data_IF_457534668065
#
_entry.id   IF_457534668065
#
_cell.length_a   1.000
_cell.length_b   1.000
_cell.length_c   1.000
_cell.angle_alpha   90.00
_cell.angle_beta   90.00
_cell.angle_gamma   90.00
#
_symmetry.space_group_name_H-M   'P 1'
#
loop_
_entity.id
_entity.type
_entity.pdbx_description
1 polymer ?
#
# COMPACT_ATOMS: atom_id res chain seq x y z
N UNK A 1 -20.86 -13.81 20.27
CA UNK A 1 -21.17 -12.73 19.25
C UNK A 1 -20.43 -11.26 20.23
N UNK A 2 -19.84 -10.66 19.51
CA UNK A 2 -20.14 -9.19 19.34
C UNK A 2 -21.20 -8.38 19.78
N UNK A 3 -20.86 -7.28 20.81
CA UNK A 3 -22.06 -6.37 20.85
C UNK A 3 -22.23 -4.78 19.76
N UNK A 4 -22.23 -4.13 20.29
CA UNK A 4 -22.07 -2.68 19.56
C UNK A 4 -20.69 -1.67 19.60
N UNK A 5 -19.70 -1.99 18.61
CA UNK A 5 -18.80 -0.90 19.19
C UNK A 5 -17.77 -1.87 17.97
N UNK A 6 -16.53 -1.79 18.37
CA UNK A 6 -15.37 -2.89 18.05
C UNK A 6 -14.98 -4.00 18.99
N UNK A 7 -15.67 -5.13 18.76
CA UNK A 7 -15.33 -6.12 19.93
C UNK A 7 -14.18 -6.84 19.11
N UNK A 8 -13.26 -7.44 20.05
CA UNK A 8 -11.62 -7.83 19.95
C UNK A 8 -11.38 -9.58 20.71
N UNK A 9 -11.35 -10.30 19.64
CA UNK A 9 -10.83 -11.16 20.04
C UNK A 9 -9.06 -11.53 20.20
N UNK A 10 -8.73 -12.40 21.33
CA UNK A 10 -7.31 -12.09 21.86
C UNK A 10 -6.96 -13.81 21.56
N UNK A 11 -5.82 -13.67 20.90
CA UNK A 11 -5.12 -14.86 21.49
C UNK A 11 -4.00 -15.17 21.94
N UNK A 12 -4.50 -15.40 22.94
CA UNK A 12 -3.12 -15.69 24.63
C UNK A 12 -2.61 -16.64 24.50
N UNK A 13 -1.35 -17.06 24.02
CA UNK A 13 -0.63 -18.31 23.65
C UNK A 13 0.85 -18.02 22.90
N UNK A 14 1.28 -19.28 22.43
CA UNK A 14 2.29 -19.18 21.78
C UNK A 14 1.95 -20.77 20.97
N UNK A 15 1.92 -20.01 19.33
CA UNK A 15 2.00 -21.53 18.64
C UNK A 15 0.29 -22.07 18.13
N UNK A 16 -0.54 -21.40 18.31
CA UNK A 16 -1.69 -21.05 18.42
C UNK A 16 -2.07 -21.29 16.89
N UNK A 17 -3.20 -22.42 16.26
CA UNK A 17 -3.68 -21.84 15.49
C UNK A 17 -5.46 -21.41 15.16
N UNK A 18 -5.95 -20.46 15.04
CA UNK A 18 -7.45 -20.04 14.71
C UNK A 18 -7.43 -20.72 13.41
N UNK A 19 -8.36 -21.38 13.09
CA UNK A 19 -9.03 -21.58 11.57
C UNK A 19 -10.27 -21.70 12.27
N UNK A 20 -10.67 -20.36 11.28
CA UNK A 20 -11.98 -20.01 11.31
C UNK A 20 -12.83 -20.30 9.91
N UNK A 21 -12.10 -21.14 9.42
CA UNK A 21 -12.68 -21.83 7.66
C UNK A 21 -13.02 -22.78 8.29
N UNK A 22 -13.09 -23.80 9.81
CA UNK A 22 -13.13 -24.66 10.27
C UNK A 22 -14.44 -24.76 11.24
N UNK A 23 -14.60 -23.30 11.55
CA UNK A 23 -15.70 -23.05 12.13
C UNK A 23 -16.73 -22.72 12.06
N UNK A 24 -18.29 -23.07 12.67
CA UNK A 24 -19.33 -22.62 11.75
C UNK A 24 -19.52 -21.21 12.37
N UNK A 25 -19.83 -20.59 11.02
CA UNK A 25 -20.28 -18.86 10.38
C UNK A 25 -21.20 -18.34 11.97
N UNK A 26 -22.03 -18.56 12.22
CA UNK A 26 -22.75 -18.78 13.48
C UNK A 26 -22.10 -18.13 14.93
N UNK A 27 -21.19 -19.42 15.04
CA UNK A 27 -20.20 -19.66 16.27
C UNK A 27 -19.56 -17.85 16.83
N UNK A 28 -19.09 -17.58 15.52
CA UNK A 28 -18.06 -16.23 15.87
C UNK A 28 -18.71 -15.03 15.35
N UNK A 29 -19.29 -14.42 15.76
CA UNK A 29 -19.96 -13.28 14.97
C UNK A 29 -19.91 -11.78 15.62
N UNK A 30 -19.82 -10.46 15.11
CA UNK A 30 -19.72 -9.20 15.76
C UNK A 30 -17.98 -9.43 16.05
N UNK A 31 -17.18 -9.19 15.31
CA UNK A 31 -15.81 -9.30 15.67
C UNK A 31 -15.22 -8.59 14.24
N UNK A 32 -14.68 -7.64 15.15
CA UNK A 32 -13.72 -6.64 14.12
C UNK A 32 -12.66 -6.44 14.23
N UNK A 33 -12.00 -6.89 15.28
CA UNK A 33 -10.36 -6.61 15.51
C UNK A 33 -9.99 -8.58 16.19
N UNK A 34 -8.81 -9.12 15.22
CA UNK A 34 -8.47 -10.12 16.41
C UNK A 34 -6.86 -9.94 16.73
N UNK A 35 -5.97 -9.55 18.00
CA UNK A 35 -4.71 -10.04 18.33
C UNK A 35 -4.38 -10.92 18.61
N UNK A 36 -3.54 -10.52 18.18
CA UNK A 36 -2.37 -11.85 17.95
C UNK A 36 -0.77 -11.81 18.86
N UNK A 37 -0.81 -10.14 19.59
CA UNK A 37 0.19 -9.69 19.70
C UNK A 37 0.71 -10.38 21.10
N UNK A 38 0.33 -11.64 21.75
CA UNK A 38 1.00 -12.30 22.80
C UNK A 38 2.25 -13.35 22.39
N UNK A 39 2.79 -13.93 23.32
CA UNK A 39 3.85 -14.72 23.36
C UNK A 39 3.71 -15.50 22.06
N UNK A 40 4.77 -15.83 21.32
CA UNK A 40 5.32 -16.92 20.16
C UNK A 40 4.52 -16.59 19.15
N UNK A 41 4.56 -17.48 18.14
CA UNK A 41 4.28 -17.59 16.56
C UNK A 41 2.71 -17.98 16.38
N UNK A 42 1.86 -17.49 16.38
CA UNK A 42 0.46 -17.73 16.30
C UNK A 42 0.02 -17.91 14.25
N UNK A 43 -1.13 -18.56 13.91
CA UNK A 43 -1.95 -18.20 13.07
C UNK A 43 -3.11 -18.47 13.13
N UNK A 44 -3.43 -17.06 11.75
CA UNK A 44 -4.77 -17.23 11.63
C UNK A 44 -4.97 -17.72 10.10
N UNK A 45 -6.18 -18.55 10.41
CA UNK A 45 -6.46 -18.96 9.10
C UNK A 45 -7.77 -18.61 8.31
N UNK A 46 -7.94 -18.06 7.48
CA UNK A 46 -9.74 -17.12 7.25
C UNK A 46 -9.80 -17.06 5.81
N UNK A 47 -10.86 -17.26 5.42
CA UNK A 47 -11.10 -16.51 3.84
C UNK A 47 -12.10 -15.31 3.34
N UNK A 48 -12.54 -15.36 2.59
CA UNK A 48 -13.46 -14.00 2.13
C UNK A 48 -14.69 -14.39 2.90
N UNK A 49 -15.54 -15.59 3.26
CA UNK A 49 -16.40 -15.95 3.92
C UNK A 49 -17.19 -15.17 5.48
N UNK A 50 -15.60 -15.48 6.43
CA UNK A 50 -15.03 -15.41 7.24
C UNK A 50 -15.23 -13.83 7.50
N UNK A 51 -14.61 -13.44 7.08
CA UNK A 51 -14.57 -11.31 7.15
C UNK A 51 -15.81 -11.13 7.34
N UNK A 52 -16.61 -11.41 5.96
CA UNK A 52 -18.34 -11.13 5.98
C UNK A 52 -19.46 -11.54 6.96
N UNK A 53 -18.82 -12.70 7.83
CA UNK A 53 -19.70 -13.37 8.71
C UNK A 53 -18.77 -12.55 10.11
N UNK A 54 -18.12 -12.29 9.95
CA UNK A 54 -17.15 -11.90 11.44
C UNK A 54 -17.63 -10.26 11.40
N UNK A 55 -17.46 -9.69 10.61
CA UNK A 55 -17.74 -8.39 11.05
C UNK A 55 -19.02 -7.66 10.05
N UNK A 56 -20.38 -7.68 10.89
CA UNK A 56 -21.73 -7.65 10.06
C UNK A 56 -21.73 -6.66 9.63
N UNK A 57 -21.36 -5.36 10.09
CA UNK A 57 -21.79 -4.23 9.87
C UNK A 57 -20.34 -2.78 9.28
N UNK A 58 -19.43 -3.51 8.79
CA UNK A 58 -18.01 -3.05 8.45
C UNK A 58 -17.18 -3.75 7.18
N UNK A 59 -17.59 -5.08 6.97
CA UNK A 59 -16.75 -5.96 6.17
C UNK A 59 -14.94 -6.03 6.32
N UNK A 60 -14.90 -5.14 7.54
CA UNK A 60 -13.65 -4.97 7.60
C UNK A 60 -13.00 -5.48 8.86
N UNK A 61 -12.08 -6.72 9.45
CA UNK A 61 -11.30 -7.42 10.01
C UNK A 61 -10.11 -6.77 9.76
N UNK A 62 -9.44 -6.32 11.70
CA UNK A 62 -8.12 -5.76 11.52
C UNK A 62 -7.38 -6.58 12.68
N UNK A 63 -6.25 -7.04 11.93
CA UNK A 63 -5.56 -8.43 12.70
C UNK A 63 -4.18 -7.55 12.85
N UNK A 64 -3.98 -7.24 14.39
CA UNK A 64 -2.83 -6.74 15.03
C UNK A 64 -2.25 -8.43 15.44
N UNK A 65 -0.95 -8.09 15.26
CA UNK A 65 0.30 -9.31 15.51
C UNK A 65 1.68 -8.84 15.61
N UNK A 66 2.75 -9.37 15.82
CA UNK A 66 4.08 -9.49 16.22
C UNK A 66 4.74 -10.44 15.13
N UNK A 67 6.18 -9.97 15.14
CA UNK A 67 6.66 -11.20 14.06
C UNK A 67 6.94 -12.24 14.74
N UNK A 68 6.94 -13.04 13.54
CA UNK A 68 6.96 -14.67 13.61
C UNK A 68 4.95 -14.99 13.49
N UNK A 69 3.93 -13.90 13.98
CA UNK A 69 2.76 -14.27 13.72
C UNK A 69 2.09 -14.25 11.99
N UNK A 70 1.53 -15.35 11.92
CA UNK A 70 1.35 -15.33 10.56
C UNK A 70 -0.18 -15.51 10.13
N UNK A 71 -0.84 -14.43 9.17
CA UNK A 71 -2.33 -14.52 8.74
C UNK A 71 -2.42 -15.17 7.34
N UNK A 72 -2.89 -16.36 7.18
CA UNK A 72 -3.45 -17.17 5.55
C UNK A 72 -4.84 -16.78 5.23
N UNK A 73 -4.29 -16.38 4.43
CA UNK A 73 -6.24 -15.81 3.68
C UNK A 73 -5.90 -16.98 2.71
N UNK A 74 -7.61 -17.45 2.07
CA UNK A 74 -7.42 -18.12 1.04
C UNK A 74 -7.60 -17.74 -0.29
N UNK A 75 -7.82 -18.41 -1.26
CA UNK A 75 -7.56 -17.90 -2.84
C UNK A 75 -8.74 -16.44 -3.25
N UNK A 76 -8.02 -15.50 -4.18
CA UNK A 76 -8.80 -14.51 -4.22
C UNK A 76 -8.78 -13.19 -3.67
N UNK A 77 -8.05 -13.00 -2.76
CA UNK A 77 -7.34 -11.62 -1.92
C UNK A 77 -6.22 -11.12 -3.03
N UNK A 78 -6.20 -9.70 -2.48
CA UNK A 78 -5.51 -8.75 -3.29
C UNK A 78 -4.89 -7.74 -2.20
N UNK A 79 -3.77 -7.99 -2.31
CA UNK A 79 -3.09 -6.66 -1.75
C UNK A 79 -3.09 -5.21 -2.30
N UNK A 80 -3.42 -4.41 -1.36
CA UNK A 80 -3.61 -3.19 -2.05
C UNK A 80 -2.37 -2.62 -1.08
N UNK A 81 -1.33 -1.75 -2.25
CA UNK A 81 -0.18 -1.06 -1.17
C UNK A 81 -0.67 -0.21 -1.40
N UNK A 82 0.20 0.86 -0.70
CA UNK A 82 -0.08 2.30 0.02
C UNK A 82 -0.97 3.19 0.74
N UNK A 83 -1.32 2.09 1.79
CA UNK A 83 -2.59 1.80 3.02
C UNK A 83 -1.22 3.10 4.10
N UNK A 84 -2.48 3.17 5.02
CA UNK A 84 -1.97 3.27 6.38
C UNK A 84 -1.14 2.75 6.78
N UNK A 85 0.33 3.97 7.28
CA UNK A 85 1.58 3.21 7.93
C UNK A 85 1.69 2.20 8.58
N UNK A 86 2.10 1.49 9.17
CA UNK A 86 1.88 -0.32 10.03
C UNK A 86 1.25 -1.26 9.64
N UNK A 87 0.71 -1.39 8.51
CA UNK A 87 -0.37 -2.18 7.75
C UNK A 87 -0.65 -2.48 6.67
N UNK A 88 -0.50 -3.97 5.90
CA UNK A 88 -0.92 -4.32 5.04
C UNK A 88 -2.26 -4.31 5.10
N UNK A 89 -3.47 -3.92 3.86
CA UNK A 89 -4.55 -4.24 3.52
C UNK A 89 -4.53 -5.09 2.02
N UNK A 90 -5.49 -5.82 2.67
CA UNK A 90 -5.98 -6.59 1.54
C UNK A 90 -7.56 -7.20 1.30
N UNK A 91 -7.83 -7.03 0.42
CA UNK A 91 -9.35 -6.89 -0.64
C UNK A 91 -9.79 -8.00 -1.38
N UNK A 92 -11.29 -8.73 -1.08
CA UNK A 92 -11.50 -9.22 -1.87
C UNK A 92 -13.30 -8.58 -1.85
N UNK A 93 -13.95 -8.69 -3.31
CA UNK A 93 -15.17 -7.91 -3.06
C UNK A 93 -15.53 -6.72 -2.05
N UNK A 94 -16.33 -7.27 -0.89
CA UNK A 94 -16.51 -6.35 -0.03
C UNK A 94 -15.76 -6.80 1.39
N UNK A 95 -15.15 -7.12 1.36
CA UNK A 95 -14.47 -8.02 2.73
C UNK A 95 -13.17 -6.59 2.14
N UNK A 96 -12.32 -6.49 3.52
CA UNK A 96 -11.37 -5.75 3.26
C UNK A 96 -10.52 -6.91 5.06
N UNK A 97 -9.35 -6.93 4.84
CA UNK A 97 -9.14 -7.08 6.05
C UNK A 97 -7.35 -6.32 6.40
N UNK A 98 -7.33 -5.56 7.27
CA UNK A 98 -5.67 -5.10 7.48
C UNK A 98 -5.43 -5.94 8.33
N UNK A 99 -3.98 -6.16 8.63
CA UNK A 99 -3.06 -6.81 9.29
C UNK A 99 -1.54 -5.51 9.47
N UNK A 100 -1.37 -6.00 10.74
CA UNK A 100 -0.01 -5.32 11.02
C UNK A 100 1.11 -5.98 10.04
N UNK A 101 2.36 -4.96 9.83
CA UNK A 101 3.21 -4.96 9.12
C UNK A 101 4.33 -6.08 9.57
N UNK A 102 4.52 -6.08 10.48
CA UNK A 102 5.40 -7.36 10.95
C UNK A 102 4.74 -9.13 10.91
N UNK A 103 3.16 -8.89 10.79
CA UNK A 103 2.81 -10.25 10.65
C UNK A 103 2.69 -10.78 9.27
N UNK A 104 3.32 -12.03 9.03
CA UNK A 104 3.51 -12.70 7.78
C UNK A 104 2.03 -13.41 7.18
N UNK A 105 2.05 -12.96 5.79
CA UNK A 105 0.53 -13.23 4.97
C UNK A 105 0.60 -13.80 3.89
N UNK A 106 0.06 -14.83 3.43
CA UNK A 106 -0.33 -15.85 2.56
C UNK A 106 -1.17 -15.01 1.57
N UNK A 107 -1.01 -14.04 1.25
CA UNK A 107 -2.11 -13.53 -0.04
C UNK A 107 -1.25 -13.26 -1.00
N UNK A 108 -2.14 -13.26 -2.08
CA UNK A 108 -1.66 -13.12 -3.56
C UNK A 108 -1.18 -11.71 -3.55
N UNK A 109 -0.43 -11.28 -4.58
CA UNK A 109 -0.07 -10.40 -4.99
C UNK A 109 -0.10 -8.84 -5.11
N UNK A 110 0.15 -8.18 -4.63
CA UNK A 110 -0.06 -6.46 -3.87
C UNK A 110 -0.87 -6.09 -5.62
N UNK A 111 -1.86 -4.96 -5.18
CA UNK A 111 -2.16 -4.13 -6.64
C UNK A 111 -1.74 -3.12 -5.92
N UNK A 112 -0.96 -1.85 -6.64
CA UNK A 112 -0.87 -0.50 -6.32
C UNK A 112 -1.98 -0.23 -6.88
N UNK A 113 -3.19 0.63 -6.13
CA UNK A 113 -4.29 1.48 -6.70
C UNK A 113 -3.39 3.13 -7.00
N UNK A 114 -3.61 3.31 -7.55
CA UNK A 114 -2.86 4.49 -8.12
C UNK A 114 -3.33 6.04 -7.13
N UNK A 115 -4.83 5.34 -7.10
CA UNK A 115 -5.62 6.77 -5.92
C UNK A 115 -5.06 6.78 -4.73
N UNK A 116 -4.11 5.78 -3.93
CA UNK A 116 -3.64 5.50 -2.78
C UNK A 116 -2.53 5.98 -2.58
N UNK A 117 -1.69 6.55 -3.49
CA UNK A 117 -0.13 6.90 -3.75
C UNK A 117 0.17 8.44 -2.63
N UNK A 118 0.30 8.43 -1.93
CA UNK A 118 -0.12 9.48 -0.69
C UNK A 118 1.82 9.74 -0.18
N UNK A 119 2.89 9.50 -1.32
CA UNK A 119 3.69 9.70 -0.82
C UNK A 119 5.04 8.72 0.45
N UNK A 120 4.40 8.10 1.03
CA UNK A 120 4.75 6.76 1.96
C UNK A 120 5.10 5.54 0.53
N UNK A 121 3.99 4.89 -0.03
CA UNK A 121 4.40 3.99 -0.76
C UNK A 121 4.19 4.35 -2.42
N UNK A 122 4.06 5.62 -2.25
CA UNK A 122 4.70 5.90 -4.01
C UNK A 122 4.05 7.09 -3.87
N UNK A 123 4.09 7.99 -5.39
CA UNK A 123 3.88 9.38 -5.39
C UNK A 123 3.61 9.41 -7.01
N UNK A 124 2.70 10.34 -7.32
CA UNK A 124 2.75 10.40 -9.17
C UNK A 124 3.85 11.57 -9.39
N UNK A 125 4.18 11.66 -10.76
CA UNK A 125 4.93 12.71 -11.40
C UNK A 125 4.01 12.93 -12.49
N UNK A 126 3.45 14.74 -12.07
CA UNK A 126 2.57 14.98 -12.80
C UNK A 126 3.20 16.05 -14.28
N UNK A 127 2.90 15.81 -15.17
CA UNK A 127 3.50 16.05 -16.63
C UNK A 127 2.88 17.62 -17.12
N UNK A 128 3.44 18.40 -17.66
CA UNK A 128 3.40 20.04 -17.93
C UNK A 128 2.02 20.12 -18.57
N UNK A 129 2.27 19.54 -20.31
CA UNK A 129 0.93 20.03 -21.17
C UNK A 129 0.79 18.38 -21.03
N UNK A 130 -0.61 18.95 -22.02
CA UNK A 130 -1.53 17.75 -22.22
C UNK A 130 -1.01 16.99 -23.82
N UNK A 131 -0.69 16.30 -24.30
CA UNK A 131 0.11 15.23 -25.19
C UNK A 131 1.46 15.55 -25.61
N UNK A 132 1.81 16.21 -24.47
CA UNK A 132 4.38 15.88 -24.14
C UNK A 132 4.29 14.61 -24.21
N UNK A 133 3.03 13.71 -23.70
CA UNK A 133 3.68 12.32 -23.02
C UNK A 133 5.06 11.87 -22.31
N UNK A 134 4.88 13.11 -21.46
CA UNK A 134 6.00 12.78 -20.21
C UNK A 134 5.57 11.44 -19.49
N UNK A 135 6.54 10.73 -18.73
CA UNK A 135 6.79 9.28 -18.45
C UNK A 135 6.42 8.32 -19.91
N UNK A 136 6.73 8.98 -20.83
CA UNK A 136 7.14 7.75 -22.56
C UNK A 136 8.32 7.05 -22.14
N UNK A 137 9.32 7.43 -21.24
CA UNK A 137 10.55 6.98 -20.68
C UNK A 137 11.13 7.41 -19.36
N UNK A 138 11.22 6.41 -18.97
CA UNK A 138 11.84 6.83 -17.33
C UNK A 138 13.19 5.97 -16.83
N UNK A 139 13.91 6.68 -16.23
CA UNK A 139 15.06 6.08 -15.83
C UNK A 139 15.66 6.80 -14.60
N UNK A 140 16.55 6.18 -13.86
CA UNK A 140 17.35 6.96 -12.59
C UNK A 140 18.91 7.46 -13.48
N UNK A 141 18.59 9.03 -13.37
CA UNK A 141 19.62 9.67 -13.33
C UNK A 141 20.97 9.30 -12.79
N UNK A 142 21.30 8.87 -11.73
CA UNK A 142 22.32 9.25 -10.68
C UNK A 142 21.89 9.65 -9.66
N UNK A 143 22.59 10.48 -8.96
CA UNK A 143 22.71 11.47 -7.81
C UNK A 143 23.54 13.00 -8.66
N UNK A 144 22.41 13.54 -9.35
CA UNK A 144 23.20 14.79 -9.96
C UNK A 144 22.70 15.54 -9.28
N UNK A 145 23.14 15.98 -8.34
CA UNK A 145 22.82 17.29 -7.41
C UNK A 145 24.18 17.24 -6.12
N UNK A 146 24.77 15.72 -6.19
CA UNK A 146 25.66 15.21 -5.03
C UNK A 146 25.10 15.46 -3.58
N UNK A 147 23.71 15.30 -3.61
CA UNK A 147 23.62 15.03 -2.13
C UNK A 147 22.87 13.54 -1.71
N UNK A 148 23.54 12.51 -2.41
CA UNK A 148 23.63 11.20 -1.87
C UNK A 148 22.16 10.54 -1.94
N UNK A 149 20.99 11.44 -2.59
CA UNK A 149 20.02 10.31 -3.05
C UNK A 149 19.83 10.26 -4.97
N UNK A 150 19.47 9.05 -5.37
CA UNK A 150 19.43 9.04 -6.50
C UNK A 150 17.87 9.67 -7.02
N UNK A 151 18.37 10.65 -8.29
CA UNK A 151 17.33 11.66 -8.97
C UNK A 151 16.82 10.03 -10.03
N UNK A 152 15.58 11.33 -10.17
CA UNK A 152 14.39 10.42 -11.90
C UNK A 152 15.16 11.36 -12.59
N UNK A 153 14.90 10.65 -14.08
CA UNK A 153 14.95 11.24 -15.20
C UNK A 153 13.42 10.96 -16.02
N UNK A 154 12.78 11.56 -16.68
CA UNK A 154 11.65 12.00 -16.89
C UNK A 154 11.53 12.31 -18.49
N UNK A 155 11.05 11.48 -19.46
CA UNK A 155 11.58 11.87 -20.84
C UNK A 155 9.86 12.11 -21.24
N UNK A 156 9.74 13.32 -22.02
CA UNK A 156 8.59 13.83 -22.45
C UNK A 156 8.65 14.07 -24.21
N UNK A 157 8.85 13.03 -24.90
CA UNK A 157 8.98 13.42 -26.81
C UNK A 157 8.39 14.25 -27.45
N UNK A 158 7.54 15.33 -26.92
CA UNK A 158 6.83 16.11 -27.21
C UNK A 158 6.34 17.16 -26.99
N UNK A 159 7.61 17.39 -25.62
CA UNK A 159 7.55 18.82 -25.35
C UNK A 159 8.21 19.66 -25.74
N UNK A 160 7.57 21.11 -25.76
CA UNK A 160 7.22 21.87 -26.80
C UNK A 160 8.11 23.42 -26.15
N UNK A 161 8.44 23.41 -24.88
CA UNK A 161 9.58 24.46 -24.35
C UNK A 161 10.54 24.93 -24.67
N UNK A 162 11.29 24.70 -25.25
CA UNK A 162 12.24 24.77 -26.33
C UNK A 162 11.82 25.83 -27.78
N UNK A 163 10.93 24.45 -28.74
CA UNK A 163 10.37 24.81 -29.69
C UNK A 163 9.07 23.79 -29.79
N UNK A 164 8.02 24.05 -30.63
CA UNK A 164 6.93 22.96 -31.27
C UNK A 164 8.19 21.18 -30.92
N UNK A 165 7.28 20.56 -30.54
CA UNK A 165 7.25 19.12 -30.02
C UNK A 165 9.30 18.53 -30.12
N UNK A 166 9.93 19.75 -29.83
CA UNK A 166 11.23 19.69 -29.58
C UNK A 166 11.96 18.55 -28.63
N UNK A 167 10.85 18.35 -27.50
CA UNK A 167 11.49 17.24 -26.76
C UNK A 167 11.64 17.97 -25.55
N UNK A 168 11.31 17.10 -24.23
CA UNK A 168 11.88 17.66 -22.90
C UNK A 168 12.37 16.53 -22.30
N UNK A 169 12.97 16.67 -21.18
CA UNK A 169 13.88 15.73 -20.34
C UNK A 169 13.48 16.28 -18.89
N UNK A 170 12.83 16.14 -18.13
CA UNK A 170 12.84 16.63 -16.85
C UNK A 170 13.87 15.80 -15.61
N UNK A 171 14.78 16.55 -14.98
CA UNK A 171 15.40 15.32 -13.65
C UNK A 171 14.58 15.80 -13.13
N UNK A 172 14.00 14.72 -11.78
CA UNK A 172 13.94 15.34 -10.58
C UNK A 172 14.64 14.77 -9.11
N UNK A 173 15.07 15.64 -8.10
CA UNK A 173 15.90 15.27 -7.37
C UNK A 173 15.71 14.40 -6.07
N UNK A 174 16.33 13.53 -6.01
CA UNK A 174 16.22 12.40 -5.07
C UNK A 174 16.19 13.60 -3.44
N UNK A 175 15.51 13.01 -2.22
CA UNK A 175 15.69 13.09 -1.24
C UNK A 175 15.25 12.90 0.16
N UNK A 176 15.73 12.87 1.32
CA UNK A 176 15.45 12.33 2.37
C UNK A 176 14.45 12.13 2.92
N UNK A 177 13.25 13.18 2.77
CA UNK A 177 11.19 13.10 3.01
C UNK A 177 11.45 12.31 1.98
N UNK A 178 9.70 12.23 2.11
CA UNK A 178 8.89 11.76 1.06
C UNK A 178 8.59 12.71 0.26
N UNK A 179 7.94 12.75 -1.39
CA UNK A 179 7.84 13.60 -2.24
C UNK A 179 6.15 14.18 -1.80
N UNK A 180 5.73 13.44 -1.04
CA UNK A 180 4.28 13.74 -0.83
C UNK A 180 3.80 12.86 -1.93
N UNK A 181 2.26 12.92 -2.23
CA UNK A 181 1.16 12.16 -2.93
C UNK A 181 1.72 12.53 -4.66
N UNK A 182 2.34 13.98 -5.08
CA UNK A 182 2.38 13.98 -6.06
C UNK A 182 3.58 15.36 -6.60
N UNK A 183 4.14 14.91 -7.38
CA UNK A 183 5.02 16.19 -7.76
C UNK A 183 4.67 16.65 -8.83
N UNK A 184 4.67 17.82 -9.25
CA UNK A 184 4.40 19.00 -10.23
C UNK A 184 5.67 18.90 -11.19
N UNK A 185 5.78 18.22 -12.49
CA UNK A 185 6.70 18.76 -13.28
C UNK A 185 6.80 19.98 -13.83
N UNK A 186 5.87 21.25 -13.89
CA UNK A 186 5.93 22.69 -14.24
C UNK A 186 6.61 23.25 -12.67
N UNK A 187 6.52 22.68 -11.76
CA UNK A 187 7.01 23.18 -10.27
C UNK A 187 8.30 23.33 -10.11
N UNK A 188 8.93 22.69 -11.04
CA UNK A 188 10.30 22.32 -10.85
C UNK A 188 11.45 23.78 -10.95
N UNK A 189 12.34 24.26 -10.01
CA UNK A 189 12.77 25.09 -10.12
C UNK A 189 14.54 25.48 -9.81
N UNK A 190 14.92 24.46 -10.23
CA UNK A 190 16.83 24.01 -10.07
C UNK A 190 17.29 23.45 -8.61
N UNK A 191 16.41 23.77 -7.59
CA UNK A 191 16.64 23.11 -6.11
C UNK A 191 15.59 22.01 -5.95
N UNK A 192 14.46 21.52 -6.82
CA UNK A 192 13.99 20.26 -6.76
C UNK A 192 14.09 19.57 -7.76
N UNK A 193 14.57 19.82 -8.80
CA UNK A 193 14.98 19.50 -10.55
C UNK A 193 14.97 20.55 -11.26
N UNK A 194 15.57 20.03 -12.50
CA UNK A 194 14.79 21.37 -13.65
C UNK A 194 14.56 20.38 -15.17
N UNK A 195 14.47 21.35 -16.28
CA UNK A 195 13.84 20.76 -17.32
C UNK A 195 15.23 21.34 -18.17
N UNK A 196 15.27 19.96 -19.24
CA UNK A 196 16.25 19.88 -20.41
C UNK A 196 15.30 20.04 -21.50
N UNK A 197 15.55 21.27 -22.35
CA UNK A 197 14.52 21.78 -23.65
C UNK A 197 15.10 21.79 -24.77
#
# INVERSE_FOLDING_TARGET
>A
SGGSGVDELELEGSGLTLDLTSIADTDVTGIEAIDMTGSGDNTLVLDYLEVLNLSDTSNTLTVTGNTGDSVELGDGWTEVLGGDSGQKRFTQGAATVLVSDEVTTSAARGVYLLSDLDGSGGFVLSGVDASDYSGNSVSTAGDVNGDGYADILIGAYYGDAGAPSSGETYVVFGKEDSFGSSVDLSALNGTTGFVLA
#
